data_IF_495997732762
#
_entry.id   IF_495997732762
#
_cell.length_a   1.000
_cell.length_b   1.000
_cell.length_c   1.000
_cell.angle_alpha   90.00
_cell.angle_beta   90.00
_cell.angle_gamma   90.00
#
_symmetry.space_group_name_H-M   'P 1'
#
loop_
_entity.id
_entity.type
_entity.pdbx_description
1 polymer ?
#
# COMPACT_ATOMS: atom_id res chain seq x y z
N UNK A 1 -0.32 10.22 -3.42
CA UNK A 1 -1.38 11.22 -3.65
C UNK A 1 -2.13 11.78 -2.34
N UNK A 2 -1.89 12.05 -1.19
CA UNK A 2 -1.97 12.52 -0.34
C UNK A 2 -1.38 13.83 -0.10
N UNK A 3 -0.11 13.56 -0.66
CA UNK A 3 0.97 14.91 -0.66
C UNK A 3 0.51 15.60 -1.57
N UNK A 4 0.60 15.11 -2.52
CA UNK A 4 0.08 15.92 -4.27
C UNK A 4 -1.38 16.62 -4.23
N UNK A 5 -2.16 16.14 -3.35
CA UNK A 5 -3.86 16.72 -2.82
C UNK A 5 -3.15 17.91 -1.87
N UNK A 6 -1.91 17.64 -1.04
CA UNK A 6 -1.73 19.06 -0.13
C UNK A 6 -0.96 19.84 -1.17
N UNK A 7 -0.75 19.62 -1.64
CA UNK A 7 0.40 20.71 -2.91
C UNK A 7 1.79 20.49 -2.03
N UNK A 8 2.39 19.17 -1.60
CA UNK A 8 3.27 19.29 -1.15
C UNK A 8 4.54 18.41 -2.13
N UNK A 9 5.89 19.49 -2.37
CA UNK A 9 6.39 18.10 -2.88
C UNK A 9 7.19 17.86 -2.11
N UNK A 10 7.75 16.35 -2.99
CA UNK A 10 8.36 15.41 -2.19
C UNK A 10 9.03 14.69 -3.23
N UNK A 11 10.28 14.35 -2.76
CA UNK A 11 11.58 13.34 -2.76
C UNK A 11 10.97 12.15 -2.73
N UNK A 12 10.31 10.99 -4.03
CA UNK A 12 10.60 10.25 -4.00
C UNK A 12 11.48 8.84 -4.02
N UNK A 13 12.09 7.82 -2.62
CA UNK A 13 12.90 7.41 -2.58
C UNK A 13 12.09 5.38 -3.00
N UNK A 14 12.90 5.11 -4.00
CA UNK A 14 12.27 3.66 -4.35
C UNK A 14 13.10 2.90 -3.30
N UNK A 15 11.98 1.65 -2.86
CA UNK A 15 12.02 0.84 -2.05
C UNK A 15 11.86 -0.71 -2.55
N UNK A 16 12.59 -1.30 -1.64
CA UNK A 16 12.43 -3.01 -2.01
C UNK A 16 11.88 -3.96 -1.06
N UNK A 17 11.08 -5.14 -1.20
CA UNK A 17 10.82 -5.75 0.08
C UNK A 17 11.81 -6.58 0.86
N UNK A 18 13.03 -6.34 -0.07
CA UNK A 18 14.48 -7.05 0.24
C UNK A 18 15.45 -5.79 1.34
N UNK A 19 14.63 -4.87 1.17
CA UNK A 19 15.39 -3.27 1.72
C UNK A 19 15.03 -3.01 2.82
N UNK A 20 14.62 -4.06 4.28
CA UNK A 20 14.07 -3.96 5.21
C UNK A 20 15.06 -2.68 5.95
N UNK A 21 16.53 -2.87 6.06
CA UNK A 21 17.38 -2.01 6.81
C UNK A 21 17.07 -0.94 6.32
N UNK A 22 16.78 -0.10 4.81
CA UNK A 22 16.89 0.88 4.47
C UNK A 22 15.58 1.92 5.64
N UNK A 23 14.61 1.64 5.74
CA UNK A 23 13.90 2.00 6.35
C UNK A 23 13.45 1.63 7.73
N UNK A 24 14.55 0.81 8.22
CA UNK A 24 14.53 -0.13 9.68
C UNK A 24 14.50 1.95 11.03
N UNK A 25 15.17 2.62 11.03
CA UNK A 25 14.80 4.08 11.39
C UNK A 25 13.42 4.30 11.68
N UNK A 26 12.46 3.64 11.04
CA UNK A 26 10.64 3.83 11.20
C UNK A 26 10.41 3.07 12.32
N UNK A 27 10.99 1.91 12.63
CA UNK A 27 10.67 1.35 13.84
C UNK A 27 9.63 0.53 13.10
N UNK A 28 9.74 -0.12 11.72
CA UNK A 28 8.96 -0.92 11.04
C UNK A 28 9.91 -1.34 9.84
N UNK A 29 8.81 -2.37 9.10
CA UNK A 29 9.33 -3.07 7.83
C UNK A 29 8.21 -2.98 6.52
N UNK A 30 7.46 -1.97 6.20
CA UNK A 30 6.84 -1.58 5.64
C UNK A 30 6.91 -0.36 5.30
N UNK A 31 6.53 0.01 3.98
CA UNK A 31 6.38 1.31 3.39
C UNK A 31 4.98 1.79 3.32
N UNK A 32 4.07 3.02 3.41
CA UNK A 32 4.75 4.07 2.94
C UNK A 32 5.43 4.53 4.51
N UNK A 33 6.59 5.45 4.28
CA UNK A 33 7.23 5.82 5.55
C UNK A 33 7.52 7.50 4.89
N UNK A 34 7.28 8.49 5.75
CA UNK A 34 7.42 10.00 5.82
C UNK A 34 8.28 10.35 6.04
N UNK A 35 9.49 10.99 5.90
CA UNK A 35 10.49 11.75 6.53
C UNK A 35 9.87 13.51 6.20
N UNK A 36 9.80 13.83 7.38
CA UNK A 36 9.46 15.79 7.10
C UNK A 36 10.19 16.49 8.04
N UNK A 37 10.72 17.27 7.57
CA UNK A 37 11.95 18.02 8.41
C UNK A 37 12.92 16.45 9.92
N UNK A 38 12.72 16.21 10.77
CA UNK A 38 13.27 15.76 12.01
C UNK A 38 11.94 14.92 12.80
N UNK A 39 11.01 14.73 11.95
CA UNK A 39 9.71 14.01 11.84
C UNK A 39 9.69 12.66 10.72
N UNK A 40 9.39 11.45 11.54
CA UNK A 40 9.54 10.27 10.80
C UNK A 40 7.25 9.91 10.66
N UNK A 41 7.03 9.54 9.68
CA UNK A 41 5.38 9.43 10.29
C UNK A 41 5.16 7.81 9.05
N UNK A 42 4.87 6.68 9.96
CA UNK A 42 4.80 5.76 9.43
C UNK A 42 3.22 5.26 9.23
N UNK A 43 3.03 4.66 8.35
CA UNK A 43 1.56 4.18 8.07
C UNK A 43 0.30 5.18 7.20
N UNK A 44 -0.05 5.20 5.75
CA UNK A 44 -0.68 5.81 4.63
C UNK A 44 -1.66 6.68 5.64
N UNK A 45 -2.41 5.98 6.65
CA UNK A 45 -3.63 6.78 7.30
C UNK A 45 -2.97 7.61 8.29
N UNK A 46 -1.69 7.25 9.05
CA UNK A 46 -1.44 7.73 10.20
C UNK A 46 -0.61 9.27 9.45
N UNK A 47 0.25 8.66 8.18
CA UNK A 47 0.53 10.36 7.67
C UNK A 47 -0.40 11.10 7.19
N UNK A 48 -1.99 10.73 6.67
CA UNK A 48 -2.93 11.46 5.82
C UNK A 48 -3.02 12.19 7.01
N UNK A 49 -3.30 11.71 8.60
CA UNK A 49 -3.75 12.62 9.57
C UNK A 49 -2.75 13.84 10.04
N UNK A 50 -1.38 13.26 10.04
CA UNK A 50 0.44 14.11 10.07
C UNK A 50 -0.38 15.16 9.40
N UNK A 51 -0.61 14.80 7.55
CA UNK A 51 -0.39 16.00 6.67
C UNK A 51 -1.23 16.90 6.89
N UNK A 52 -2.82 16.71 7.67
CA UNK A 52 -4.19 17.26 8.16
C UNK A 52 -3.59 18.47 8.73
N UNK A 53 -2.90 17.62 9.92
CA UNK A 53 -2.44 18.88 11.36
C UNK A 53 -1.29 19.39 11.10
N UNK A 54 -0.59 19.04 10.10
CA UNK A 54 0.76 19.87 10.08
C UNK A 54 0.88 20.95 8.78
N UNK A 55 -0.13 20.64 7.74
CA UNK A 55 -0.24 21.38 7.05
C UNK A 55 -2.02 22.09 6.90
N UNK A 56 -2.40 22.70 7.89
CA UNK A 56 -3.88 23.14 7.97
C UNK A 56 -4.37 24.16 6.93
N UNK A 57 -3.63 25.03 6.43
CA UNK A 57 -4.03 25.86 4.87
C UNK A 57 -4.12 25.08 3.68
N UNK A 58 -3.42 24.13 3.64
CA UNK A 58 -3.39 23.00 2.26
C UNK A 58 -5.06 22.84 2.18
N UNK A 59 -5.15 22.11 1.00
CA UNK A 59 -6.15 21.54 0.74
C UNK A 59 -6.59 20.41 1.44
N UNK A 60 -8.09 20.26 2.41
CA UNK A 60 -8.27 19.19 3.31
C UNK A 60 -8.71 18.00 2.89
N UNK A 61 -8.21 16.66 3.07
CA UNK A 61 -8.26 15.28 2.73
C UNK A 61 -9.69 14.74 3.24
N UNK A 62 -10.29 15.95 4.41
CA UNK A 62 -11.33 15.69 5.10
C UNK A 62 -12.11 14.15 5.66
N UNK A 63 -10.38 13.99 6.48
CA UNK A 63 -10.40 12.54 7.22
C UNK A 63 -11.65 12.18 8.18
N UNK A 64 -12.19 13.35 8.94
CA UNK A 64 -13.21 13.05 9.84
C UNK A 64 -14.72 13.11 8.49
N UNK A 65 -14.72 13.09 7.56
CA UNK A 65 -16.27 12.57 6.84
C UNK A 65 -16.38 11.26 6.74
N UNK A 66 -17.52 10.41 7.25
CA UNK A 66 -17.92 9.22 7.07
C UNK A 66 -17.76 8.84 5.48
N UNK A 67 -17.80 9.09 4.84
CA UNK A 67 -17.63 8.49 3.17
C UNK A 67 -16.28 8.33 3.20
N UNK A 68 -15.71 8.87 3.51
CA UNK A 68 -13.90 9.01 3.23
C UNK A 68 -13.55 7.80 4.11
N UNK A 69 -13.85 8.00 5.78
CA UNK A 69 -14.33 6.61 6.49
C UNK A 69 -14.40 5.20 5.85
N UNK A 70 -15.49 5.32 5.23
CA UNK A 70 -16.62 4.08 4.61
C UNK A 70 -15.87 3.61 3.61
N UNK A 71 -15.19 4.37 2.64
CA UNK A 71 -14.81 4.17 1.06
C UNK A 71 -13.00 3.37 2.03
N UNK A 72 -12.22 4.11 2.81
CA UNK A 72 -10.67 3.58 3.54
C UNK A 72 -11.22 2.12 4.15
N UNK A 73 -11.98 1.75 4.78
CA UNK A 73 -12.76 0.90 5.12
C UNK A 73 -13.00 -0.73 4.28
N UNK A 74 -13.87 -0.31 3.25
CA UNK A 74 -14.29 -0.88 1.92
C UNK A 74 -12.68 -1.16 1.09
N UNK A 75 -12.33 -0.29 0.71
CA UNK A 75 -11.08 -0.65 0.23
C UNK A 75 -10.26 -1.56 0.76
N UNK A 76 -9.46 -1.24 2.08
CA UNK A 76 -8.59 -2.17 2.42
C UNK A 76 -9.37 -3.40 2.75
N UNK A 77 -10.59 -3.58 3.15
CA UNK A 77 -11.41 -4.99 3.70
C UNK A 77 -12.03 -6.09 2.73
N UNK A 78 -12.29 -5.20 1.45
CA UNK A 78 -13.08 -6.05 0.55
C UNK A 78 -11.92 -5.65 -0.79
N UNK A 79 -11.78 -3.88 -1.53
CA UNK A 79 -11.03 -4.05 -3.06
C UNK A 79 -10.04 -4.64 -2.69
N UNK A 80 -9.10 -4.35 -1.91
CA UNK A 80 -7.49 -4.44 -2.17
C UNK A 80 -7.44 -6.04 -1.81
N UNK A 81 -7.61 -7.13 -0.93
CA UNK A 81 -7.61 -8.71 -1.05
C UNK A 81 -8.20 -8.96 -2.37
N UNK A 82 -9.10 -8.54 -2.65
CA UNK A 82 -9.68 -9.24 -4.10
C UNK A 82 -9.07 -8.64 -5.13
N UNK A 83 -8.28 -7.92 -5.49
CA UNK A 83 -7.89 -7.15 -6.09
C UNK A 83 -6.59 -7.91 -6.30
N UNK A 84 -5.71 -8.15 -5.18
CA UNK A 84 -4.28 -9.16 -4.83
C UNK A 84 -4.69 -10.21 -5.29
N UNK A 85 -5.87 -11.27 -5.31
CA UNK A 85 -6.44 -12.30 -5.84
C UNK A 85 -6.33 -12.37 -7.20
N UNK A 86 -6.55 -11.36 -7.85
CA UNK A 86 -6.67 -11.47 -9.73
C UNK A 86 -5.74 -11.30 -9.85
N UNK A 87 -4.63 -10.36 -9.21
CA UNK A 87 -3.26 -10.05 -9.49
C UNK A 87 -1.69 -10.21 -9.25
N UNK A 88 -1.71 -11.04 -8.32
CA UNK A 88 -1.11 -11.59 -7.51
C UNK A 88 0.31 -12.24 -8.16
N UNK A 89 -0.41 -13.01 -9.43
CA UNK A 89 0.85 -14.12 -9.87
C UNK A 89 1.40 -12.72 -11.01
N UNK A 90 0.70 -11.84 -11.56
CA UNK A 90 0.81 -11.07 -12.75
C UNK A 90 2.28 -9.95 -11.73
N UNK A 91 1.73 -9.56 -10.73
CA UNK A 91 2.86 -9.40 -9.66
C UNK A 91 4.26 -9.39 -9.87
N UNK A 92 3.91 -10.88 -8.95
CA UNK A 92 5.71 -11.25 -8.80
C UNK A 92 5.90 -11.91 -10.50
N UNK A 93 5.15 -11.71 -11.47
CA UNK A 93 6.45 -12.42 -12.42
C UNK A 93 6.98 -10.81 -13.05
N UNK A 94 6.44 -9.87 -13.00
CA UNK A 94 6.81 -8.38 -12.63
C UNK A 94 8.27 -8.03 -11.73
N UNK A 95 7.84 -8.80 -10.98
CA UNK A 95 9.05 -8.35 -9.47
C UNK A 95 10.61 -8.64 -10.86
N UNK A 96 11.96 -7.76 -10.03
CA UNK A 96 12.61 -8.56 -10.47
C UNK A 96 13.16 -10.05 -9.38
N UNK A 97 14.36 -10.57 -10.33
CA UNK A 97 14.30 -12.01 -9.55
C UNK A 97 14.90 -12.28 -8.00
N UNK A 98 15.73 -11.15 -7.33
CA UNK A 98 15.77 -11.42 -6.36
C UNK A 98 14.86 -11.04 -5.17
N UNK A 99 13.36 -10.51 -5.55
CA UNK A 99 12.41 -10.36 -5.08
C UNK A 99 11.56 -11.29 -4.86
N UNK A 100 11.29 -11.84 -6.23
CA UNK A 100 10.22 -12.93 -6.02
C UNK A 100 9.92 -14.47 -5.63
N UNK A 101 11.23 -14.98 -4.82
CA UNK A 101 10.98 -15.82 -3.63
C UNK A 101 10.82 -15.29 -2.54
N UNK A 102 10.60 -14.26 -1.99
CA UNK A 102 10.48 -13.49 -0.60
C UNK A 102 8.51 -13.28 -1.19
N UNK A 103 8.64 -13.00 -1.93
CA UNK A 103 6.81 -11.77 -2.64
C UNK A 103 6.56 -13.63 -2.75
N UNK A 104 6.63 -14.73 -2.91
CA UNK A 104 6.11 -15.27 -3.43
C UNK A 104 5.46 -16.52 -1.55
N UNK A 105 6.91 -16.66 -1.16
CA UNK A 105 6.76 -16.94 0.17
C UNK A 105 5.60 -15.75 1.03
N UNK A 106 5.70 -14.74 1.44
CA UNK A 106 4.87 -14.29 2.03
C UNK A 106 3.25 -14.03 1.43
N UNK A 107 3.15 -14.25 0.33
CA UNK A 107 2.03 -14.18 -0.29
C UNK A 107 1.15 -15.28 -0.43
N UNK A 108 1.47 -16.68 -0.60
CA UNK A 108 1.35 -17.78 -0.64
C UNK A 108 0.44 -18.03 1.18
N UNK A 109 1.89 -17.38 2.27
CA UNK A 109 1.45 -17.70 3.51
C UNK A 109 -0.05 -17.00 4.03
N UNK A 110 -0.02 -15.57 3.17
CA UNK A 110 -1.17 -14.66 3.50
C UNK A 110 -2.39 -15.16 2.92
N UNK A 111 -1.87 -15.99 1.64
CA UNK A 111 -3.28 -16.60 0.82
C UNK A 111 -3.97 -17.55 0.72
N UNK A 112 -3.29 -18.97 1.78
CA UNK A 112 -3.73 -20.27 1.96
C UNK A 112 -2.97 -20.80 0.65
N UNK A 113 -2.51 -20.66 -0.01
CA UNK A 113 -2.22 -21.48 -1.34
C UNK A 113 -1.49 -21.06 -2.25
N UNK A 114 -0.99 -22.09 -3.29
CA UNK A 114 -0.30 -21.03 -4.40
C UNK A 114 -0.77 -20.97 -4.83
N UNK A 115 0.29 -19.54 -5.42
CA UNK A 115 -0.08 -18.24 -6.41
C UNK A 115 -0.99 -18.34 -7.67
N UNK A 116 -0.33 -19.17 -8.25
CA UNK A 116 -1.08 -20.30 -9.61
C UNK A 116 -2.73 -20.35 -9.26
N UNK A 117 -2.89 -21.09 -8.48
CA UNK A 117 -3.94 -21.84 -7.93
C UNK A 117 -4.90 -20.53 -7.16
N UNK A 118 -4.36 -19.65 -6.64
CA UNK A 118 -5.33 -17.90 -6.09
C UNK A 118 -5.65 -17.53 -7.15
N UNK A 119 -5.30 -17.88 -8.43
CA UNK A 119 -5.68 -16.51 -9.82
C UNK A 119 -6.30 -17.70 -10.66
N UNK A 120 -6.18 -19.01 -10.39
CA UNK A 120 -6.91 -19.76 -11.53
C UNK A 120 -8.48 -19.49 -11.93
N UNK A 121 -9.09 -19.24 -10.86
CA UNK A 121 -10.68 -18.74 -11.02
C UNK A 121 -10.37 -17.32 -11.44
N UNK A 122 -10.05 -16.80 -11.87
CA UNK A 122 -9.52 -15.29 -12.12
C UNK A 122 -10.93 -15.12 -13.00
N UNK A 123 -11.23 -15.52 -13.94
CA UNK A 123 -12.30 -15.39 -14.92
C UNK A 123 -13.51 -15.17 -14.72
N UNK A 124 -14.02 -16.20 -13.43
CA UNK A 124 -14.94 -16.41 -12.48
C UNK A 124 -15.63 -15.19 -12.00
N UNK A 125 -13.97 -14.68 -12.05
CA UNK A 125 -14.44 -13.89 -10.93
C UNK A 125 -14.40 -11.93 -10.85
N UNK A 126 -14.42 -12.01 -12.45
CA UNK A 126 -14.52 -10.64 -13.33
C UNK A 126 -15.73 -10.57 -14.01
N UNK A 127 -16.48 -9.36 -14.05
CA UNK A 127 -17.62 -9.10 -14.25
C UNK A 127 -17.83 -9.81 -16.01
N UNK A 128 -18.60 -10.51 -16.10
CA UNK A 128 -18.79 -10.65 -17.99
C UNK A 128 -19.07 -9.10 -18.51
N UNK A 129 -18.61 -8.72 -19.24
CA UNK A 129 -19.10 -7.63 -20.04
C UNK A 129 -20.11 -7.64 -21.03
#
# INVERSE_FOLDING_TARGET
MALAHKGQDVECIPWRFTEKDKIKFSGQERVPVLIDGNKTVSDSWEIAKYLENEYPDSPSLKLEHGEVLFIKFWAETVLHPEMLKLLVLAIHNNLRPEDQSYFRESREKMLGGPLEEVVANRQDRLPTA
#
